data_IF_363980972397
#
_entry.id   IF_363980972397
#
_cell.length_a   1.000
_cell.length_b   1.000
_cell.length_c   1.000
_cell.angle_alpha   90.00
_cell.angle_beta   90.00
_cell.angle_gamma   90.00
#
_symmetry.space_group_name_H-M   'P 1'
#
loop_
_entity.id
_entity.type
_entity.pdbx_description
1 polymer ?
#
# COMPACT_ATOMS: atom_id res chain seq x y z
N UNK A 1 3.07 8.21 -22.03
CA UNK A 1 1.96 7.97 -23.20
C UNK A 1 0.51 7.62 -22.60
N UNK A 2 0.17 6.48 -21.68
CA UNK A 2 -1.34 5.88 -21.56
C UNK A 2 -1.80 7.04 -20.73
N UNK A 3 -0.73 7.79 -19.51
CA UNK A 3 -1.14 8.13 -18.48
C UNK A 3 -1.12 9.86 -18.37
N UNK A 4 -0.18 10.36 -20.14
CA UNK A 4 -0.23 11.57 -20.54
C UNK A 4 -1.25 12.88 -20.33
N UNK A 5 -2.90 12.16 -20.86
CA UNK A 5 -4.39 12.73 -20.81
C UNK A 5 -4.25 13.19 -19.51
N UNK A 6 -4.28 12.76 -18.76
CA UNK A 6 -4.93 12.72 -16.99
C UNK A 6 -3.51 13.93 -16.59
N UNK A 7 -1.96 13.70 -16.61
CA UNK A 7 -1.12 14.77 -16.74
C UNK A 7 -1.07 15.86 -16.89
N UNK A 8 -1.40 16.24 -18.63
CA UNK A 8 -2.05 17.48 -19.23
C UNK A 8 -2.93 18.00 -18.61
N UNK A 9 -4.26 17.10 -17.80
CA UNK A 9 -4.99 17.68 -17.40
C UNK A 9 -5.08 18.34 -15.45
N UNK A 10 -3.65 17.21 -15.28
CA UNK A 10 -3.08 18.26 -13.92
C UNK A 10 -2.53 19.27 -13.62
N UNK A 11 -1.59 19.37 -14.84
CA UNK A 11 -1.09 20.44 -14.91
C UNK A 11 -2.06 21.69 -15.22
N UNK A 12 -2.92 21.59 -16.29
CA UNK A 12 -3.69 22.52 -16.58
C UNK A 12 -4.96 23.27 -15.37
N UNK A 13 -5.07 22.36 -14.28
CA UNK A 13 -6.00 22.48 -13.41
C UNK A 13 -4.33 23.09 -12.29
N UNK A 14 -3.48 22.50 -12.36
CA UNK A 14 -2.48 23.39 -10.91
C UNK A 14 -2.14 24.88 -11.86
N UNK A 15 -1.82 25.07 -12.79
CA UNK A 15 -1.68 26.29 -13.43
C UNK A 15 -3.02 27.45 -13.00
N UNK A 16 -3.68 26.54 -13.47
CA UNK A 16 -5.16 27.61 -13.42
C UNK A 16 -5.66 27.74 -11.60
N UNK A 17 -5.04 27.23 -11.22
CA UNK A 17 -5.18 27.25 -9.39
C UNK A 17 -4.23 28.60 -8.98
N UNK A 18 -5.06 29.35 -8.29
CA UNK A 18 -4.39 30.79 -7.42
C UNK A 18 -3.74 29.43 -5.94
N UNK A 19 -2.74 29.92 -5.89
CA UNK A 19 -2.31 29.58 -4.17
C UNK A 19 -0.91 29.78 -4.04
N UNK A 20 -0.84 29.02 -2.71
CA UNK A 20 0.47 28.09 -2.65
C UNK A 20 0.58 26.89 -3.54
N UNK A 21 1.82 25.88 -3.44
CA UNK A 21 1.84 25.03 -3.84
C UNK A 21 1.21 23.64 -3.91
N UNK A 22 1.28 23.41 -1.90
CA UNK A 22 0.02 22.86 -1.75
C UNK A 22 -1.25 22.43 -2.10
N UNK A 23 -1.98 23.61 -2.03
CA UNK A 23 -3.46 24.14 -2.49
C UNK A 23 -3.66 23.66 -3.74
N UNK A 24 -2.41 24.11 -4.66
CA UNK A 24 -2.64 23.43 -6.02
C UNK A 24 -2.48 22.14 -6.47
N UNK A 25 -1.58 21.60 -5.57
CA UNK A 25 -1.55 20.59 -5.91
C UNK A 25 -3.14 19.45 -5.66
N UNK A 26 -3.69 20.26 -4.44
CA UNK A 26 -4.76 19.64 -3.89
C UNK A 26 -5.83 19.76 -5.26
N UNK A 27 -6.11 21.13 -5.44
CA UNK A 27 -6.85 21.39 -6.21
C UNK A 27 -6.80 20.47 -7.67
N UNK A 28 -5.69 20.33 -8.40
CA UNK A 28 -5.22 19.31 -9.55
C UNK A 28 -5.91 17.86 -9.30
N UNK A 29 -5.40 17.17 -8.07
CA UNK A 29 -5.72 16.20 -7.66
C UNK A 29 -7.68 15.91 -7.60
N UNK A 30 -7.80 17.18 -7.15
CA UNK A 30 -9.53 17.33 -7.16
C UNK A 30 -10.30 17.18 -8.47
N UNK A 31 -9.69 17.45 -9.53
CA UNK A 31 -9.59 18.38 -10.70
C UNK A 31 -9.90 16.98 -11.29
N UNK A 32 -8.87 16.38 -11.49
CA UNK A 32 -8.66 14.73 -12.26
C UNK A 32 -9.35 13.72 -11.53
N UNK A 33 -9.90 13.70 -9.67
CA UNK A 33 -10.32 12.64 -9.69
C UNK A 33 -11.63 12.59 -10.04
N UNK A 34 -12.48 13.96 -9.94
CA UNK A 34 -13.67 14.26 -10.46
C UNK A 34 -13.84 13.97 -12.17
N UNK A 35 -12.55 14.35 -12.71
CA UNK A 35 -12.54 13.74 -14.54
C UNK A 35 -12.70 12.62 -14.22
N UNK A 36 -12.12 11.30 -14.01
CA UNK A 36 -11.57 10.30 -14.39
C UNK A 36 -11.55 8.67 -13.16
N UNK A 37 -12.33 9.06 -12.04
CA UNK A 37 -12.89 8.38 -10.80
C UNK A 37 -13.71 7.38 -11.52
N UNK A 38 -14.76 7.85 -12.48
CA UNK A 38 -15.63 6.89 -13.25
C UNK A 38 -15.15 5.61 -13.99
N UNK A 39 -13.66 5.58 -13.98
CA UNK A 39 -13.41 4.39 -14.83
C UNK A 39 -12.54 3.60 -14.19
N UNK A 40 -12.59 2.34 -14.22
CA UNK A 40 -12.08 1.50 -13.98
C UNK A 40 -10.66 1.43 -14.80
N UNK A 41 -9.44 1.17 -14.62
CA UNK A 41 -8.16 1.11 -15.23
C UNK A 41 -8.26 0.34 -16.92
N UNK A 42 -8.99 -0.60 -16.77
CA UNK A 42 -9.14 -1.32 -18.31
C UNK A 42 -9.91 -0.47 -19.03
N UNK A 43 -11.31 0.16 -18.34
CA UNK A 43 -12.07 1.22 -19.59
C UNK A 43 -10.91 2.71 -19.04
N UNK A 44 -10.38 2.99 -19.06
CA UNK A 44 -9.60 4.46 -19.01
C UNK A 44 -8.53 3.41 -20.24
N UNK A 45 -7.63 2.63 -19.93
CA UNK A 45 -6.87 2.45 -21.38
C UNK A 45 -7.20 1.80 -22.22
N UNK A 46 -8.62 1.66 -22.23
CA UNK A 46 -9.37 1.20 -23.40
C UNK A 46 -9.42 2.67 -24.15
N UNK A 47 -10.79 3.04 -23.70
CA UNK A 47 -11.53 3.81 -23.83
C UNK A 47 -10.75 5.67 -23.93
N UNK A 48 -9.94 5.37 -22.99
CA UNK A 48 -8.91 7.06 -22.82
C UNK A 48 -7.43 7.06 -23.70
N UNK A 49 -7.06 6.20 -23.15
CA UNK A 49 -5.71 5.80 -23.52
C UNK A 49 -5.35 5.25 -25.50
N UNK A 50 -6.59 4.10 -25.35
CA UNK A 50 -6.61 3.74 -26.81
C UNK A 50 -6.04 3.03 -27.34
N UNK A 51 -5.53 2.27 -26.06
CA UNK A 51 -4.73 0.59 -25.96
C UNK A 51 -5.40 -0.68 -26.68
N UNK A 52 -4.54 -1.33 -27.60
CA UNK A 52 -5.55 -2.55 -28.22
C UNK A 52 -5.50 -4.12 -27.20
N UNK A 53 -6.57 -4.69 -27.21
CA UNK A 53 -6.79 -5.71 -26.00
C UNK A 53 -5.39 -6.89 -26.36
N UNK A 54 -4.64 -6.63 -27.25
CA UNK A 54 -3.54 -7.19 -26.63
C UNK A 54 -2.20 -6.39 -26.00
N UNK A 55 -2.11 -5.58 -26.09
CA UNK A 55 -1.56 -4.40 -25.07
C UNK A 55 -1.90 -4.50 -23.82
N UNK A 56 -3.27 -4.85 -23.55
CA UNK A 56 -4.37 -4.97 -22.14
C UNK A 56 -4.15 -6.20 -21.50
N UNK A 57 -3.79 -7.09 -22.85
CA UNK A 57 -3.24 -8.69 -22.38
C UNK A 57 -2.15 -8.17 -21.68
N UNK A 58 -1.17 -7.98 -22.47
CA UNK A 58 0.48 -8.50 -22.10
C UNK A 58 1.08 -7.08 -20.59
N UNK A 59 -0.19 -5.77 -20.75
CA UNK A 59 0.15 -5.46 -19.06
C UNK A 59 -0.63 -6.11 -18.33
N UNK A 60 -1.78 -6.97 -18.23
CA UNK A 60 -2.30 -7.62 -17.04
C UNK A 60 -1.41 -8.71 -16.88
N UNK A 61 -0.53 -9.02 -17.54
CA UNK A 61 0.53 -10.32 -17.15
C UNK A 61 1.69 -9.53 -16.09
N UNK A 62 1.63 -8.23 -16.03
CA UNK A 62 2.76 -7.69 -15.48
C UNK A 62 2.43 -7.19 -14.02
N UNK A 63 1.42 -8.03 -13.44
CA UNK A 63 0.70 -7.63 -12.01
C UNK A 63 -0.73 -7.24 -12.14
N UNK A 64 -1.13 -6.86 -13.15
CA UNK A 64 -1.96 -4.94 -13.23
C UNK A 64 -3.26 -5.35 -13.07
N UNK A 65 -4.12 -6.87 -13.04
CA UNK A 65 -5.32 -7.87 -12.96
C UNK A 65 -5.84 -7.25 -11.85
N UNK A 66 -5.09 -6.59 -10.51
CA UNK A 66 -5.84 -6.21 -9.36
C UNK A 66 -6.05 -5.09 -9.52
N UNK A 67 -5.76 -4.17 -10.19
CA UNK A 67 -6.07 -2.92 -10.63
C UNK A 67 -7.03 -2.63 -11.43
N UNK A 68 -7.10 -3.98 -12.49
CA UNK A 68 -7.65 -3.46 -13.59
C UNK A 68 -8.60 -3.41 -13.78
N UNK A 69 -9.48 -3.32 -13.00
CA UNK A 69 -11.43 -3.48 -12.12
C UNK A 69 -11.42 -2.46 -11.00
N UNK A 70 -10.26 -1.98 -10.48
CA UNK A 70 -10.34 -1.02 -9.77
C UNK A 70 -10.44 0.02 -10.45
N UNK A 71 -11.09 1.14 -9.39
CA UNK A 71 -11.06 2.85 -9.81
C UNK A 71 -9.47 3.34 -10.11
N UNK A 72 -9.50 4.00 -11.55
CA UNK A 72 -8.12 4.51 -12.42
C UNK A 72 -7.57 5.38 -11.27
N UNK A 73 -8.16 6.10 -10.70
CA UNK A 73 -7.33 7.37 -9.93
C UNK A 73 -6.19 6.57 -8.71
N UNK A 74 -6.72 5.59 -8.19
CA UNK A 74 -5.57 4.43 -7.37
C UNK A 74 -4.47 4.72 -7.99
N UNK A 75 -4.32 3.53 -8.98
CA UNK A 75 -2.74 3.28 -9.81
C UNK A 75 -2.45 4.07 -10.07
N UNK A 76 -3.25 4.96 -10.65
CA UNK A 76 -2.74 6.42 -11.30
C UNK A 76 -1.67 7.15 -10.03
N UNK A 77 -2.07 7.13 -8.88
CA UNK A 77 -1.29 7.93 -7.98
C UNK A 77 -0.40 6.97 -7.90
N UNK A 78 -0.45 5.29 -7.76
CA UNK A 78 0.80 4.18 -7.19
C UNK A 78 1.88 4.53 -8.11
N UNK A 79 1.50 4.19 -9.45
CA UNK A 79 2.42 4.66 -10.24
C UNK A 79 3.42 5.49 -10.70
N UNK A 80 3.14 6.42 -9.60
CA UNK A 80 3.91 7.99 -9.85
C UNK A 80 4.81 7.77 -8.54
N UNK A 81 4.20 6.83 -7.49
CA UNK A 81 5.08 6.74 -6.32
C UNK A 81 5.68 5.47 -6.62
N UNK A 82 5.60 4.00 -7.16
CA UNK A 82 5.92 2.95 -7.28
C UNK A 82 6.63 2.20 -7.96
N UNK A 83 6.59 3.32 -9.17
CA UNK A 83 7.46 2.12 -10.47
C UNK A 83 8.80 2.41 -10.53
N UNK A 84 10.10 1.52 -10.79
CA UNK A 84 11.15 1.58 -10.48
C UNK A 84 12.29 2.94 -11.10
N UNK A 85 11.73 3.50 -11.58
CA UNK A 85 12.01 4.94 -11.92
C UNK A 85 11.54 6.36 -11.07
N UNK A 86 10.32 5.90 -10.84
CA UNK A 86 9.93 7.06 -10.01
C UNK A 86 10.11 6.32 -8.49
N UNK A 87 10.13 5.80 -7.85
CA UNK A 87 10.83 5.58 -6.30
C UNK A 87 12.39 5.51 -6.11
N UNK A 88 12.74 5.52 -7.27
CA UNK A 88 14.43 6.03 -7.74
C UNK A 88 14.52 7.65 -7.32
N UNK A 89 13.97 8.36 -8.26
CA UNK A 89 13.31 9.60 -7.80
C UNK A 89 12.91 10.45 -6.81
N UNK A 90 11.86 9.56 -5.94
CA UNK A 90 10.95 9.69 -4.88
C UNK A 90 11.68 9.44 -3.50
N UNK A 91 13.25 8.80 -3.87
CA UNK A 91 14.19 8.80 -2.94
C UNK A 91 13.59 7.67 -1.85
N UNK A 92 12.64 6.84 -2.53
CA UNK A 92 12.38 5.36 -1.89
C UNK A 92 13.40 4.80 -0.44
N UNK A 93 13.27 4.70 0.74
CA UNK A 93 14.04 3.72 1.50
C UNK A 93 13.31 3.06 2.45
N UNK A 94 13.71 1.91 2.46
CA UNK A 94 13.51 0.58 3.46
C UNK A 94 14.23 1.05 5.00
N UNK A 95 13.54 1.00 6.04
CA UNK A 95 14.34 1.40 7.44
C UNK A 95 15.13 -0.12 7.79
N UNK A 96 15.84 0.01 7.73
CA UNK A 96 16.76 -1.82 7.54
C UNK A 96 16.86 -2.18 8.55
N UNK A 97 16.42 -1.66 9.85
CA UNK A 97 15.62 -2.60 11.21
C UNK A 97 14.42 -3.27 11.45
N UNK A 98 13.87 -3.32 10.18
CA UNK A 98 12.21 -3.44 9.73
C UNK A 98 11.40 -2.16 9.65
N UNK A 99 10.28 -1.81 9.08
CA UNK A 99 9.43 -0.81 8.90
C UNK A 99 8.81 -0.75 10.78
N UNK A 100 8.48 -2.02 11.02
CA UNK A 100 8.26 -1.91 12.11
C UNK A 100 8.96 -0.74 13.97
N UNK A 101 10.16 -0.58 13.11
CA UNK A 101 11.21 0.85 13.72
C UNK A 101 9.89 1.85 14.15
N UNK A 102 9.29 2.19 12.92
CA UNK A 102 8.13 3.58 12.93
C UNK A 102 7.49 3.44 14.45
N UNK A 103 6.26 2.63 14.31
CA UNK A 103 5.22 2.53 15.91
C UNK A 103 5.98 1.72 16.74
N UNK A 104 7.14 1.04 16.95
CA UNK A 104 8.30 1.01 18.10
C UNK A 104 8.55 2.34 18.60
N UNK A 105 9.33 3.09 17.71
CA UNK A 105 9.85 4.77 18.38
C UNK A 105 8.64 5.53 18.70
N UNK A 106 7.57 5.16 18.54
CA UNK A 106 6.66 6.13 19.97
C UNK A 106 6.49 5.34 20.67
N UNK A 107 6.74 4.16 21.25
CA UNK A 107 6.45 3.31 22.25
C UNK A 107 7.60 2.70 23.04
N UNK A 108 8.86 3.10 22.38
CA UNK A 108 10.21 2.93 23.15
C UNK A 108 10.64 3.78 24.57
N UNK A 109 11.10 2.59 25.34
CA UNK A 109 11.42 3.08 27.26
C UNK A 109 11.82 4.15 26.56
N UNK A 110 13.31 4.23 25.74
CA UNK A 110 14.02 5.05 25.59
C UNK A 110 13.26 7.20 25.94
N UNK A 111 12.01 7.10 25.11
CA UNK A 111 12.10 8.44 25.14
C UNK A 111 11.24 9.19 26.40
N UNK A 112 11.74 8.54 27.62
CA UNK A 112 10.63 8.72 28.69
C UNK A 112 9.48 9.07 29.13
N UNK A 113 8.97 10.64 29.67
CA UNK A 113 7.69 10.77 29.27
C UNK A 113 7.20 11.37 27.96
N UNK A 114 7.87 11.16 27.25
CA UNK A 114 7.80 11.27 25.35
C UNK A 114 7.42 9.66 24.80
N UNK A 115 7.46 8.68 25.82
CA UNK A 115 6.65 7.57 25.55
C UNK A 115 5.22 7.32 25.39
N UNK A 116 4.64 6.37 24.60
CA UNK A 116 3.19 6.37 24.52
C UNK A 116 3.09 4.95 25.18
N UNK A 117 4.05 4.52 25.37
CA UNK A 117 3.75 3.12 25.87
C UNK A 117 2.56 2.86 27.03
N UNK A 118 2.51 3.56 28.28
CA UNK A 118 1.76 3.44 29.09
C UNK A 118 0.22 3.96 28.98
N UNK A 119 0.56 4.86 27.77
CA UNK A 119 -1.22 5.40 27.06
C UNK A 119 -1.80 4.11 26.30
N UNK A 120 -0.93 2.73 25.79
CA UNK A 120 -1.51 1.42 25.21
C UNK A 120 -2.14 0.63 25.62
N UNK A 121 -3.22 0.47 25.60
CA UNK A 121 -3.49 -1.48 25.84
C UNK A 121 -3.24 -2.53 25.55
N UNK A 122 -2.16 -3.43 25.48
CA UNK A 122 -2.23 -4.45 24.32
C UNK A 122 -3.36 -5.63 24.71
N UNK A 123 -3.63 -6.19 24.00
CA UNK A 123 -4.63 -7.36 24.01
C UNK A 123 -6.20 -6.97 24.29
N UNK A 124 -6.54 -5.39 24.66
CA UNK A 124 -7.69 -4.98 24.34
C UNK A 124 -8.20 -5.04 22.68
N UNK A 125 -9.26 -5.50 22.66
CA UNK A 125 -9.96 -5.79 21.30
C UNK A 125 -11.50 -4.93 21.56
N UNK A 126 -11.44 -3.94 21.00
CA UNK A 126 -12.87 -3.27 21.05
C UNK A 126 -13.70 -4.28 20.10
N UNK A 127 -14.77 -4.78 20.86
CA UNK A 127 -16.08 -5.21 20.20
C UNK A 127 -16.99 -4.90 19.94
N UNK A 128 -17.52 -4.16 19.89
CA UNK A 128 -18.58 -2.95 19.64
C UNK A 128 -18.29 -1.77 19.16
N UNK A 129 -18.15 -1.44 17.86
CA UNK A 129 -18.58 -0.33 17.13
C UNK A 129 -18.89 -0.52 15.82
N UNK A 130 -20.04 -0.51 14.62
CA UNK A 130 -20.54 -0.88 13.91
C UNK A 130 -20.10 -0.65 12.23
N UNK A 131 -19.47 -1.27 11.33
CA UNK A 131 -19.21 -2.35 11.43
C UNK A 131 -18.43 -2.48 8.96
N UNK A 132 -18.00 -3.31 9.07
CA UNK A 132 -16.71 -3.50 7.99
C UNK A 132 -16.73 -3.90 6.63
N UNK A 133 -15.86 -3.78 6.31
CA UNK A 133 -15.71 -4.17 5.21
C UNK A 133 -13.83 -4.63 4.35
N UNK A 134 -13.48 -5.50 3.27
CA UNK A 134 -12.80 -6.71 2.39
C UNK A 134 -11.23 -6.45 2.76
N UNK A 135 -10.93 -7.66 1.35
CA UNK A 135 -9.77 -8.46 1.89
C UNK A 135 -7.95 -8.32 0.64
N UNK A 136 -6.91 -8.41 1.42
CA UNK A 136 -5.50 -8.67 0.03
C UNK A 136 -4.37 -9.44 1.20
N UNK A 137 -3.73 -10.46 0.18
CA UNK A 137 -2.22 -11.11 1.59
C UNK A 137 -0.89 -11.11 1.16
N UNK A 138 0.06 -11.88 1.47
CA UNK A 138 1.77 -11.61 1.68
C UNK A 138 2.27 -12.93 1.85
N UNK A 139 3.58 -13.11 1.45
CA UNK A 139 4.38 -14.39 1.82
C UNK A 139 6.30 -13.57 1.81
N UNK A 140 6.98 -13.86 2.85
CA UNK A 140 8.20 -13.72 2.92
C UNK A 140 9.00 -14.73 3.38
N UNK A 141 10.50 -15.30 2.39
CA UNK A 141 11.35 -16.48 2.38
C UNK A 141 12.54 -15.76 2.58
N UNK A 142 13.51 -16.36 3.85
CA UNK A 142 14.77 -16.45 4.20
C UNK A 142 15.94 -17.09 3.48
N UNK A 143 16.62 -16.76 2.58
CA UNK A 143 18.07 -17.39 2.34
C UNK A 143 19.43 -17.50 2.80
N UNK A 144 19.93 -18.23 2.66
CA UNK A 144 21.49 -18.27 2.93
C UNK A 144 22.19 -17.29 2.45
N UNK A 145 22.10 -17.66 0.65
CA UNK A 145 22.84 -17.09 0.14
C UNK A 145 21.78 -15.55 -0.86
N UNK A 146 22.33 -14.63 -1.50
CA UNK A 146 21.65 -13.44 -2.14
C UNK A 146 21.64 -14.34 -3.61
N UNK A 147 21.01 -15.41 -3.75
CA UNK A 147 21.28 -15.99 -4.76
C UNK A 147 21.24 -15.22 -6.24
N UNK A 148 20.15 -14.43 -5.85
CA UNK A 148 19.73 -12.78 -7.02
C UNK A 148 20.51 -12.13 -7.49
N UNK A 149 21.88 -11.68 -6.44
CA UNK A 149 22.53 -10.72 -7.02
C UNK A 149 23.19 -11.43 -8.15
N UNK A 150 23.49 -12.22 -8.43
CA UNK A 150 24.11 -13.08 -9.56
C UNK A 150 23.22 -13.12 -10.64
N UNK A 151 21.94 -13.16 -10.86
CA UNK A 151 21.17 -13.62 -11.45
C UNK A 151 20.61 -11.87 -12.40
N UNK A 152 20.80 -10.83 -11.70
CA UNK A 152 20.44 -9.79 -11.71
C UNK A 152 22.07 -8.61 -12.13
N UNK A 153 22.71 -9.18 -11.78
CA UNK A 153 24.51 -8.83 -12.34
C UNK A 153 24.71 -9.66 -13.39
N UNK A 154 24.39 -10.51 -14.09
CA UNK A 154 24.20 -11.46 -15.54
C UNK A 154 23.46 -11.01 -16.53
N UNK A 155 22.20 -10.31 -16.05
CA UNK A 155 21.26 -9.88 -17.17
C UNK A 155 21.34 -8.25 -16.96
N UNK A 156 22.41 -7.71 -16.31
CA UNK A 156 22.27 -5.97 -16.42
C UNK A 156 21.63 -5.14 -15.56
N UNK A 157 20.95 -5.81 -14.69
CA UNK A 157 19.83 -5.39 -13.98
C UNK A 157 20.59 -4.71 -12.38
N UNK A 158 21.32 -4.83 -12.12
CA UNK A 158 21.86 -4.71 -10.42
C UNK A 158 21.64 -6.03 -10.09
N UNK A 159 21.46 -5.43 -8.51
CA UNK A 159 21.78 -6.36 -7.67
C UNK A 159 19.93 -6.58 -6.65
N UNK A 160 19.48 -6.10 -7.22
CA UNK A 160 17.91 -6.19 -6.45
C UNK A 160 16.70 -6.04 -7.30
N UNK A 161 15.73 -5.96 -7.15
CA UNK A 161 14.54 -4.99 -7.91
C UNK A 161 13.40 -6.22 -7.72
N UNK A 162 12.28 -6.36 -8.38
CA UNK A 162 11.21 -6.98 -8.71
C UNK A 162 10.78 -7.97 -9.88
N UNK A 163 10.12 -9.10 -9.44
CA UNK A 163 9.86 -10.34 -10.71
C UNK A 163 8.21 -9.93 -11.38
N UNK A 164 8.04 -10.39 -12.01
CA UNK A 164 6.26 -10.24 -12.40
C UNK A 164 6.51 -12.23 -12.90
N UNK A 165 5.13 -12.63 -12.46
CA UNK A 165 4.82 -14.34 -13.32
C UNK A 165 3.28 -14.01 -13.00
N UNK A 166 3.41 -15.19 -13.94
CA UNK A 166 1.82 -15.95 -13.86
C UNK A 166 1.50 -17.20 -12.87
N UNK A 167 2.86 -17.70 -11.98
CA UNK A 167 3.12 -18.59 -11.18
C UNK A 167 2.46 -17.53 -9.85
N UNK A 168 1.50 -18.87 -8.71
CA UNK A 168 0.80 -18.45 -7.79
C UNK A 168 1.62 -17.58 -6.77
N UNK A 169 3.17 -16.80 -6.94
CA UNK A 169 3.46 -15.99 -6.40
C UNK A 169 3.23 -14.08 -7.49
N UNK A 170 2.79 -14.65 -7.86
CA UNK A 170 2.81 -13.45 -8.92
C UNK A 170 3.82 -11.95 -9.22
N UNK A 171 4.17 -11.52 -8.02
CA UNK A 171 4.82 -10.58 -7.76
C UNK A 171 6.36 -11.12 -6.54
N UNK A 172 7.91 -11.35 -7.17
CA UNK A 172 8.34 -11.33 -6.06
C UNK A 172 9.28 -10.09 -5.88
N UNK A 173 9.98 -9.72 -4.87
CA UNK A 173 10.44 -8.59 -4.66
C UNK A 173 11.63 -8.83 -4.13
N UNK A 174 13.27 -8.48 -4.73
CA UNK A 174 14.43 -8.64 -4.07
C UNK A 174 14.88 -7.50 -2.89
N UNK A 175 15.28 -7.35 -1.88
CA UNK A 175 15.54 -6.24 -1.48
C UNK A 175 16.72 -5.44 -2.08
N UNK A 176 16.93 -3.93 -1.85
CA UNK A 176 18.06 -2.98 -1.90
C UNK A 176 18.86 -3.64 -0.70
N UNK A 177 20.37 -4.37 -1.77
CA UNK A 177 21.71 -4.93 -1.14
C UNK A 177 22.94 -3.57 -0.85
N UNK A 178 22.57 -3.12 -1.68
CA UNK A 178 23.95 -1.96 -2.22
C UNK A 178 24.03 -1.10 -1.25
N UNK A 179 25.14 -0.66 -0.05
CA UNK A 179 24.89 0.03 1.02
C UNK A 179 24.50 -0.46 2.17
N UNK A 180 23.85 -1.62 2.51
CA UNK A 180 22.50 -2.10 3.12
C UNK A 180 23.87 -2.41 4.29
N UNK A 181 23.52 -1.77 5.69
CA UNK A 181 24.78 -2.21 6.92
C UNK A 181 24.73 -3.33 7.52
N UNK A 182 23.12 -4.58 7.32
CA UNK A 182 22.65 -5.33 7.92
C UNK A 182 23.41 -6.77 7.03
N UNK A 183 23.90 -6.63 5.84
CA UNK A 183 24.49 -7.28 4.57
C UNK A 183 26.24 -7.51 5.01
N UNK A 184 26.48 -6.55 5.19
CA UNK A 184 27.84 -6.12 5.79
C UNK A 184 28.89 -7.30 6.08
N UNK A 185 28.05 -8.34 7.33
CA UNK A 185 28.69 -9.60 7.58
C UNK A 185 27.33 -10.57 7.78
N UNK A 186 27.05 -10.97 6.96
CA UNK A 186 26.13 -12.05 6.47
C UNK A 186 25.94 -12.19 4.78
N UNK A 187 26.23 -13.07 4.29
CA UNK A 187 25.75 -13.11 2.37
C UNK A 187 24.04 -13.54 2.69
N UNK A 188 24.21 -14.05 3.89
CA UNK A 188 22.39 -14.18 4.14
C UNK A 188 21.28 -12.87 3.42
N UNK A 189 20.06 -13.32 3.16
CA UNK A 189 18.82 -12.49 2.62
C UNK A 189 17.61 -12.71 3.05
N UNK A 190 16.98 -11.92 2.97
CA UNK A 190 15.07 -12.38 3.01
C UNK A 190 14.88 -11.52 1.46
N UNK A 191 13.99 -12.71 0.98
CA UNK A 191 12.80 -11.98 -0.57
C UNK A 191 11.59 -11.98 0.04
N UNK A 192 10.88 -11.11 -0.68
CA UNK A 192 9.06 -11.16 -0.23
C UNK A 192 8.56 -12.09 -1.91
N UNK A 193 8.82 -13.59 -1.63
CA UNK A 193 9.09 -14.29 -2.69
C UNK A 193 7.48 -14.57 -3.09
N UNK A 194 6.46 -13.82 -2.63
CA UNK A 194 5.19 -13.81 -3.18
C UNK A 194 4.64 -11.85 -2.33
N UNK A 195 3.92 -11.38 -3.41
CA UNK A 195 3.15 -10.36 -2.83
C UNK A 195 1.95 -10.41 -3.75
N UNK A 196 1.23 -10.73 -3.18
CA UNK A 196 -0.39 -10.78 -3.40
C UNK A 196 -2.04 -9.89 -3.54
N UNK A 197 -2.36 -9.94 -4.50
CA UNK A 197 -3.89 -9.83 -4.19
C UNK A 197 -4.36 -10.24 -4.79
N UNK A 198 -5.95 -9.50 -3.98
CA UNK A 198 -7.48 -10.58 -4.82
C UNK A 198 -6.91 -11.89 -3.98
N UNK A 199 -8.27 -12.20 -5.67
CA UNK A 199 -7.43 -13.85 -6.00
C UNK A 199 -6.42 -14.48 -5.53
N UNK A 200 -5.48 -14.29 -5.87
CA UNK A 200 -4.34 -14.80 -5.75
C UNK A 200 -4.06 -15.26 -4.48
N UNK A 201 -3.98 -14.16 -3.72
CA UNK A 201 -4.12 -13.71 -2.19
C UNK A 201 -4.82 -14.91 -1.76
N UNK A 202 -6.21 -14.97 -2.35
CA UNK A 202 -7.32 -15.86 -1.44
C UNK A 202 -6.34 -17.57 -1.70
N UNK A 203 -6.49 -17.67 -2.86
CA UNK A 203 -5.67 -18.89 -3.43
C UNK A 203 -5.00 -19.61 -3.04
N UNK A 204 -3.37 -18.95 -2.52
CA UNK A 204 -2.26 -19.05 -2.05
C UNK A 204 -2.66 -19.41 -0.49
N UNK A 205 -3.71 -18.37 0.16
CA UNK A 205 -4.03 -18.14 1.71
C UNK A 205 -4.96 -19.04 2.09
N UNK A 206 -6.10 -19.92 1.23
CA UNK A 206 -6.83 -21.60 1.21
C UNK A 206 -5.32 -22.30 1.65
N UNK A 207 -4.62 -22.24 1.36
CA UNK A 207 -3.42 -23.15 1.85
C UNK A 207 -2.48 -23.26 3.37
N UNK A 208 -2.06 -24.38 4.43
CA UNK A 208 -1.31 -24.10 5.01
C UNK A 208 -0.22 -23.48 5.00
N UNK A 209 0.50 -22.58 6.00
CA UNK A 209 1.32 -21.81 6.45
C UNK A 209 2.77 -22.81 5.40
N UNK A 210 3.13 -23.60 5.67
CA UNK A 210 4.26 -24.34 5.02
C UNK A 210 4.17 -25.18 3.65
N UNK A 211 2.67 -24.99 3.34
CA UNK A 211 2.78 -25.13 1.73
C UNK A 211 2.77 -23.91 1.37
N UNK A 212 2.09 -22.57 1.71
CA UNK A 212 2.51 -21.34 1.27
C UNK A 212 3.99 -21.15 0.54
N UNK A 213 4.82 -21.16 1.88
CA UNK A 213 6.33 -21.08 1.77
C UNK A 213 7.04 -22.40 1.11
N UNK A 214 6.11 -23.21 1.11
CA UNK A 214 6.97 -24.32 -0.16
C UNK A 214 6.89 -24.20 -1.32
N UNK A 215 5.42 -23.85 -1.62
CA UNK A 215 5.15 -23.29 -3.15
C UNK A 215 5.65 -22.04 -3.87
N UNK A 216 6.18 -21.08 -2.88
CA UNK A 216 6.60 -19.93 -3.35
C UNK A 216 8.51 -20.12 -3.52
N UNK A 217 8.68 -21.33 -2.29
CA UNK A 217 10.29 -21.76 -3.18
C UNK A 217 10.38 -22.55 -4.54
N UNK A 218 9.51 -23.85 -4.40
CA UNK A 218 9.29 -24.31 -5.68
C UNK A 218 9.33 -23.53 -7.10
N UNK A 219 8.29 -22.61 -6.86
CA UNK A 219 7.72 -21.48 -7.83
C UNK A 219 9.58 -20.74 -8.44
N UNK A 220 10.02 -20.16 -6.92
CA UNK A 220 11.11 -19.31 -7.46
C UNK A 220 12.13 -20.19 -8.32
N UNK A 221 12.38 -21.75 -7.84
CA UNK A 221 13.32 -22.76 -8.45
C UNK A 221 12.94 -23.01 -9.98
N UNK A 222 11.69 -23.40 -9.89
CA UNK A 222 10.76 -23.59 -11.46
C UNK A 222 11.54 -22.16 -12.39
N UNK A 223 11.82 -20.86 -12.34
CA UNK A 223 12.00 -19.39 -12.73
C UNK A 223 13.86 -19.39 -12.86
N UNK A 224 14.51 -19.90 -11.95
CA UNK A 224 15.63 -19.85 -11.57
C UNK A 224 16.70 -21.11 -11.31
N UNK A 225 16.27 -22.02 -12.21
CA UNK A 225 16.72 -23.41 -11.84
C UNK A 225 18.23 -23.52 -11.83
N UNK A 226 18.84 -22.79 -12.57
CA UNK A 226 20.32 -22.57 -12.29
C UNK A 226 20.68 -21.92 -11.36
N UNK A 227 20.26 -21.41 -10.60
CA UNK A 227 20.30 -21.07 -9.15
C UNK A 227 20.54 -21.86 -7.91
N UNK A 228 19.70 -22.56 -8.07
CA UNK A 228 18.96 -23.66 -7.38
C UNK A 228 18.83 -23.30 -5.48
N UNK A 229 17.31 -22.42 -5.60
CA UNK A 229 17.08 -21.51 -4.88
C UNK A 229 16.92 -22.48 -3.65
N UNK A 230 16.35 -23.84 -3.96
CA UNK A 230 16.02 -24.90 -2.72
C UNK A 230 17.14 -24.80 -2.17
N UNK A 231 17.94 -24.98 -2.56
CA UNK A 231 19.50 -25.65 -1.56
C UNK A 231 19.67 -24.48 -1.07
N UNK A 232 19.34 -23.28 -1.00
CA UNK A 232 20.24 -22.01 -0.25
C UNK A 232 18.47 -21.53 0.63
N UNK A 233 17.50 -22.24 0.66
CA UNK A 233 16.42 -21.88 1.31
C UNK A 233 16.62 -22.33 2.84
N UNK A 234 16.66 -21.18 3.85
CA UNK A 234 17.16 -21.83 5.45
C UNK A 234 16.04 -21.71 6.35
N UNK A 235 14.84 -20.79 5.95
CA UNK A 235 13.12 -20.52 6.40
C UNK A 235 12.53 -20.27 5.61
N UNK A 236 10.84 -19.62 5.99
CA UNK A 236 10.10 -18.75 5.10
C UNK A 236 8.83 -18.57 6.07
N UNK A 237 8.37 -17.70 5.89
CA UNK A 237 7.02 -17.12 6.37
C UNK A 237 5.44 -16.07 5.91
N UNK A 238 4.59 -16.62 6.60
CA UNK A 238 3.72 -15.68 5.44
C UNK A 238 3.00 -15.00 6.29
N UNK A 239 2.35 -14.29 5.61
CA UNK A 239 1.27 -12.85 6.44
C UNK A 239 0.02 -12.75 5.21
N UNK A 240 -1.29 -13.73 5.54
CA UNK A 240 -2.18 -13.68 4.58
C UNK A 240 -3.25 -12.91 5.67
N UNK A 241 -3.35 -11.34 5.09
CA UNK A 241 -4.34 -10.51 5.36
C UNK A 241 -5.54 -11.13 5.18
N UNK A 242 -5.89 -11.82 4.29
CA UNK A 242 -7.34 -12.41 4.28
C UNK A 242 -7.96 -13.16 5.86
N UNK A 243 -6.98 -13.76 5.95
CA UNK A 243 -7.07 -14.79 7.53
C UNK A 243 -6.53 -13.88 8.73
N UNK A 244 -6.49 -12.47 8.56
CA UNK A 244 -5.82 -12.10 9.63
C UNK A 244 -6.97 -10.85 10.09
N UNK A 245 -7.47 -11.90 11.08
CA UNK A 245 -9.04 -11.06 11.94
C UNK A 245 -8.75 -9.49 12.47
N UNK A 246 -7.85 -9.19 12.48
CA UNK A 246 -7.47 -7.55 12.94
C UNK A 246 -7.44 -6.56 12.16
N UNK A 247 -7.01 -7.14 10.67
CA UNK A 247 -6.45 -6.47 9.48
C UNK A 247 -7.94 -6.36 8.49
N UNK A 248 -8.88 -6.83 8.97
CA UNK A 248 -10.58 -6.79 8.29
C UNK A 248 -10.35 -7.69 7.20
N UNK A 249 -8.95 -8.52 7.07
CA UNK A 249 -9.06 -9.18 5.69
C UNK A 249 -8.49 -8.36 4.79
N UNK A 250 -7.50 -7.38 4.88
CA UNK A 250 -6.56 -6.56 3.92
C UNK A 250 -5.69 -6.00 4.51
N UNK A 251 -4.34 -6.01 3.44
CA UNK A 251 -3.47 -4.92 3.79
C UNK A 251 -3.80 -3.44 3.79
N UNK A 252 -4.60 -3.13 3.08
CA UNK A 252 -5.23 -1.69 2.85
C UNK A 252 -6.32 -1.60 1.91
N UNK A 253 -7.05 -0.74 1.88
CA UNK A 253 -8.13 0.02 1.53
C UNK A 253 -8.15 0.34 -0.42
N UNK A 254 -8.59 0.09 -1.23
CA UNK A 254 -8.98 0.54 -2.00
C UNK A 254 -10.37 0.57 -3.13
N UNK A 255 -10.71 2.07 -3.82
CA UNK A 255 -11.84 2.44 -4.19
C UNK A 255 -12.06 1.43 -6.04
N UNK A 256 -13.12 0.94 -5.96
CA UNK A 256 -14.03 0.64 -6.99
C UNK A 256 -14.41 2.65 -7.97
N UNK A 257 -14.85 2.21 -9.17
CA UNK A 257 -14.92 3.07 -10.12
C UNK A 257 -16.10 4.58 -8.91
N UNK A 258 -15.98 5.57 -8.94
CA UNK A 258 -16.96 6.15 -8.31
C UNK A 258 -16.58 6.60 -6.94
N UNK A 259 -16.55 5.43 -6.26
CA UNK A 259 -16.62 5.06 -4.92
C UNK A 259 -15.71 6.52 -4.23
N UNK A 260 -14.84 7.05 -4.82
CA UNK A 260 -13.43 8.00 -3.97
C UNK A 260 -14.42 9.47 -4.15
N UNK A 261 -15.15 9.22 -5.00
CA UNK A 261 -16.11 10.33 -4.98
C UNK A 261 -17.29 10.18 -4.23
N UNK A 262 -18.17 9.61 -4.30
CA UNK A 262 -18.85 9.38 -3.33
C UNK A 262 -18.68 9.23 -2.12
N UNK A 263 -17.39 8.35 -1.57
CA UNK A 263 -17.13 8.25 0.03
C UNK A 263 -16.65 8.53 0.55
N UNK A 264 -15.50 9.07 -0.65
CA UNK A 264 -13.64 9.49 0.54
C UNK A 264 -14.47 10.76 1.67
N UNK A 265 -15.64 11.72 1.04
CA UNK A 265 -15.66 12.55 1.78
C UNK A 265 -16.29 12.48 3.36
N UNK A 266 -17.36 11.44 3.16
CA UNK A 266 -17.72 10.78 4.88
C UNK A 266 -17.28 10.34 5.46
N UNK A 267 -16.53 9.44 4.48
CA UNK A 267 -14.95 8.72 5.35
C UNK A 267 -14.12 9.52 6.00
N UNK A 268 -13.80 10.79 6.03
CA UNK A 268 -13.12 11.77 6.17
C UNK A 268 -13.58 12.70 7.70
N UNK A 269 -14.79 13.33 7.48
CA UNK A 269 -15.99 13.37 8.38
C UNK A 269 -16.07 12.21 10.19
N UNK A 270 -15.85 13.13 10.98
CA UNK A 270 -16.95 12.21 12.54
C UNK A 270 -17.96 11.68 12.14
N UNK A 271 -18.38 11.05 13.18
CA UNK A 271 -19.69 10.35 13.20
C UNK A 271 -20.46 11.48 12.75
N UNK A 272 -21.32 11.10 12.47
CA UNK A 272 -22.71 11.87 11.14
C UNK A 272 -23.83 12.99 11.91
N UNK A 273 -23.33 13.27 13.58
CA UNK A 273 -24.08 14.00 14.23
C UNK A 273 -24.94 13.06 14.63
N UNK A 274 -25.28 13.04 16.15
CA UNK A 274 -25.99 11.76 16.70
C UNK A 274 -26.60 12.31 17.89
N UNK A 275 -27.84 12.71 17.92
CA UNK A 275 -28.45 13.05 16.94
C UNK A 275 -28.79 13.69 15.80
N UNK A 276 -29.01 14.03 15.01
CA UNK A 276 -29.08 14.57 13.50
C UNK A 276 -29.26 15.40 13.87
N UNK A 277 -28.41 17.06 13.27
CA UNK A 277 -27.99 17.86 13.81
C UNK A 277 -27.29 18.63 15.07
N UNK A 278 -26.70 17.49 15.49
CA UNK A 278 -26.19 17.76 17.03
C UNK A 278 -24.53 17.92 16.39
N UNK A 279 -24.35 19.32 17.22
CA UNK A 279 -22.47 20.18 16.44
C UNK A 279 -21.72 19.24 18.16
N UNK A 280 -21.88 17.95 18.37
CA UNK A 280 -21.10 17.36 19.50
C UNK A 280 -20.75 15.93 19.02
N UNK A 281 -19.31 16.15 18.16
CA UNK A 281 -18.90 14.90 17.53
C UNK A 281 -18.29 14.49 18.73
N UNK A 282 -18.19 12.92 18.48
CA UNK A 282 -17.47 11.95 19.65
C UNK A 282 -16.61 10.96 19.13
N UNK A 283 -17.37 10.15 17.61
CA UNK A 283 -15.95 9.33 17.37
C UNK A 283 -15.63 9.71 16.41
N UNK A 284 -14.12 9.87 15.72
CA UNK A 284 -13.44 10.20 14.75
C UNK A 284 -12.55 9.02 13.92
N UNK A 285 -12.98 9.05 12.51
CA UNK A 285 -12.15 7.99 11.79
C UNK A 285 -11.04 8.78 11.26
N UNK A 286 -10.01 7.56 11.47
CA UNK A 286 -8.69 7.16 11.28
C UNK A 286 -7.85 6.06 10.39
N UNK A 287 -6.54 6.15 9.99
CA UNK A 287 -6.60 5.27 9.16
C UNK A 287 -6.27 5.37 7.63
N UNK A 288 -5.79 4.70 6.77
CA UNK A 288 -4.82 4.92 5.51
C UNK A 288 -6.50 5.26 4.73
N UNK A 289 -7.29 4.48 5.06
CA UNK A 289 -8.76 4.29 4.45
C UNK A 289 -9.39 5.14 4.46
N UNK A 290 -9.22 6.23 5.68
CA UNK A 290 -9.96 7.74 5.93
C UNK A 290 -8.32 8.68 5.06
N UNK A 291 -7.94 8.40 4.19
CA UNK A 291 -7.10 9.13 3.08
C UNK A 291 -7.57 9.55 2.01
N UNK A 292 -6.42 10.34 1.41
CA UNK A 292 -6.51 10.32 -0.49
C UNK A 292 -5.43 9.50 -0.53
N UNK A 293 -4.28 8.71 -0.38
CA UNK A 293 -2.90 8.18 -0.77
C UNK A 293 -3.42 6.87 0.39
N UNK A 294 -4.16 5.88 -0.30
CA UNK A 294 -4.49 4.13 0.43
C UNK A 294 -3.12 3.50 0.00
N UNK A 295 -2.79 2.52 0.80
CA UNK A 295 -1.68 1.37 1.04
C UNK A 295 -0.36 2.28 1.47
N UNK A 296 -0.57 3.74 1.82
CA UNK A 296 0.70 4.16 1.99
C UNK A 296 0.41 4.63 3.50
N UNK A 297 1.44 4.57 4.44
CA UNK A 297 1.48 4.77 5.97
C UNK A 297 1.43 6.33 5.81
N UNK A 298 1.70 7.21 4.94
CA UNK A 298 1.47 8.31 4.84
C UNK A 298 0.11 9.23 4.88
N UNK A 299 -0.12 7.97 4.14
CA UNK A 299 -2.20 8.56 4.48
C UNK A 299 -2.40 8.13 5.56
N UNK A 300 -2.34 7.03 6.03
CA UNK A 300 -2.38 6.65 7.86
C UNK A 300 -1.95 7.92 8.66
N UNK A 301 -0.76 8.05 8.86
CA UNK A 301 -0.50 9.62 9.43
C UNK A 301 -1.10 11.02 9.28
N UNK A 302 -1.33 11.05 7.77
CA UNK A 302 -2.09 12.59 7.53
C UNK A 302 -3.72 12.34 8.23
N UNK A 303 -3.81 11.42 7.96
CA UNK A 303 -6.00 11.14 9.04
C UNK A 303 -5.54 10.96 10.06
N UNK A 304 -4.69 10.31 10.86
CA UNK A 304 -4.33 10.73 12.15
C UNK A 304 -3.95 11.79 12.63
N UNK A 305 -3.45 12.57 11.95
CA UNK A 305 -3.02 14.29 12.06
C UNK A 305 -4.47 15.35 12.14
N UNK A 306 -5.39 14.52 10.78
CA UNK A 306 -6.30 14.99 10.51
C UNK A 306 -7.35 15.15 12.18
N UNK A 307 -7.71 13.69 12.03
CA UNK A 307 -8.41 13.42 13.50
C UNK A 307 -8.18 14.06 14.60
N UNK A 308 -6.75 13.90 15.21
CA UNK A 308 -6.33 15.36 16.22
C UNK A 308 -6.67 16.56 16.34
N UNK A 309 -6.59 17.20 15.11
CA UNK A 309 -7.46 18.27 14.82
C UNK A 309 -8.77 18.72 14.75
N UNK A 310 -9.66 17.32 14.58
CA UNK A 310 -10.88 17.29 14.44
C UNK A 310 -11.35 17.18 15.79
N UNK A 311 -10.95 16.40 17.02
CA UNK A 311 -10.81 16.27 18.26
C UNK A 311 -10.49 17.67 18.90
N UNK A 312 -9.10 17.57 18.93
CA UNK A 312 -9.06 18.95 19.45
C UNK A 312 -10.26 20.47 19.15
N UNK A 313 -10.04 21.20 17.96
CA UNK A 313 -11.28 21.87 17.82
C UNK A 313 -12.81 21.33 18.31
N UNK A 314 -13.50 20.17 18.27
CA UNK A 314 -14.57 19.51 19.46
C UNK A 314 -14.15 20.15 21.14
N UNK A 315 -13.37 19.53 21.37
CA UNK A 315 -12.49 19.57 22.30
C UNK A 315 -12.86 21.29 23.21
N UNK A 316 -12.44 21.93 22.19
CA UNK A 316 -12.09 23.36 22.39
C UNK A 316 -13.66 24.50 22.15
N UNK A 317 -14.40 23.65 21.38
CA UNK A 317 -15.85 24.70 21.79
C UNK A 317 -15.89 25.66 22.86
N UNK A 318 -16.16 26.72 22.66
CA UNK A 318 -16.57 27.20 23.80
C UNK A 318 -18.20 27.53 23.98
N UNK A 319 -18.77 26.76 25.02
CA UNK A 319 -20.19 26.20 25.28
C UNK A 319 -20.53 27.58 25.78
N UNK A 320 -21.36 28.14 25.32
CA UNK A 320 -21.82 29.75 26.46
C UNK A 320 -22.30 29.07 27.18
N UNK A 321 -22.07 29.59 28.31
CA UNK A 321 -23.06 29.77 29.51
C UNK A 321 -24.28 30.51 29.67
N UNK A 322 -25.19 29.68 29.82
CA UNK A 322 -26.93 29.90 29.76
C UNK A 322 -26.86 30.83 31.04
#
# INVERSE_FOLDING_TARGET
VAVCPVADDFDIACNKTPGDEPVKIRAAYDAITKKYDEYTLRSYLEKVARWSPDAIKLYDLGNAHFVFENGFIEPFKDAFLSSNSGGAKAGMQQLQRGMDQVPKAFISSDRGDKSRINNIIFGARVTGLTDPLPEIGTVLLQYRTRWWEGVFSNAGQGTDGGMASDLPIRYTMFPVTEGNSQLVRSNRGAVMAAYLFEQDATILGAMARDRQVRIAAENLDRVFPEAEPLQHREAGTSQVFPSDELAGGSAFYYFRPGQKSQYLEAMCKPDWAYPENAENYHVFFAGEQASYAHGWIQGALGAGLRCVQQVYKEATKVVPVV
#
